data_IF_693100199066
#
_entry.id   IF_693100199066
#
_cell.length_a   1.000
_cell.length_b   1.000
_cell.length_c   1.000
_cell.angle_alpha   90.00
_cell.angle_beta   90.00
_cell.angle_gamma   90.00
#
_symmetry.space_group_name_H-M   'P 1'
#
loop_
_entity.id
_entity.type
_entity.pdbx_description
1 polymer ?
#
# COMPACT_ATOMS: atom_id res chain seq x y z
N UNK A 1 51.89 7.13 -42.26
CA UNK A 1 50.42 6.40 -41.83
C UNK A 1 50.63 6.20 -40.54
N UNK A 2 50.11 6.62 -39.64
CA UNK A 2 49.85 6.34 -38.10
C UNK A 2 49.00 7.15 -37.17
N UNK A 3 48.10 8.04 -37.92
CA UNK A 3 47.22 8.85 -37.03
C UNK A 3 45.53 8.33 -38.13
N UNK A 4 45.43 7.56 -38.33
CA UNK A 4 44.11 7.21 -39.02
C UNK A 4 43.81 5.89 -38.11
N UNK A 5 43.62 5.44 -37.20
CA UNK A 5 42.92 4.22 -36.40
C UNK A 5 42.44 4.77 -34.91
N UNK A 6 42.44 5.41 -34.98
CA UNK A 6 41.37 5.82 -33.32
C UNK A 6 39.93 6.40 -33.43
N UNK A 7 39.47 6.94 -35.05
CA UNK A 7 38.15 6.95 -34.98
C UNK A 7 37.28 6.03 -35.22
N UNK A 8 37.04 5.04 -34.80
CA UNK A 8 36.12 3.96 -35.40
C UNK A 8 35.55 2.95 -34.01
N UNK A 9 36.03 3.36 -32.95
CA UNK A 9 35.66 2.87 -31.59
C UNK A 9 34.79 3.74 -30.38
N UNK A 10 34.06 5.16 -30.84
CA UNK A 10 33.67 5.87 -30.09
C UNK A 10 32.16 6.01 -30.86
N UNK A 11 31.43 5.92 -32.00
CA UNK A 11 30.42 6.03 -32.49
C UNK A 11 29.42 4.66 -32.00
N UNK A 12 29.73 3.88 -31.37
CA UNK A 12 29.10 2.71 -31.19
C UNK A 12 28.00 2.93 -29.61
N UNK A 13 28.48 3.59 -28.72
CA UNK A 13 27.85 4.35 -27.31
C UNK A 13 26.35 4.79 -27.30
N UNK A 14 25.59 5.41 -28.60
CA UNK A 14 24.73 6.70 -28.55
C UNK A 14 23.54 6.11 -29.33
N UNK A 15 23.42 4.88 -29.11
CA UNK A 15 22.32 4.13 -29.90
C UNK A 15 21.45 2.80 -29.12
N UNK A 16 21.83 3.23 -27.95
CA UNK A 16 21.31 1.99 -26.63
C UNK A 16 19.77 2.58 -26.14
N UNK A 17 19.64 4.13 -26.37
CA UNK A 17 18.82 4.80 -25.42
C UNK A 17 17.95 4.54 -25.53
N UNK A 18 16.81 4.64 -27.04
CA UNK A 18 15.71 4.25 -27.73
C UNK A 18 14.85 2.61 -27.56
N UNK A 19 16.11 1.85 -27.00
CA UNK A 19 15.35 0.48 -26.86
C UNK A 19 15.04 0.44 -25.19
N UNK A 20 15.22 0.88 -24.10
CA UNK A 20 16.04 0.78 -23.24
C UNK A 20 14.23 1.37 -22.64
N UNK A 21 13.69 2.96 -22.79
CA UNK A 21 12.83 3.62 -22.72
C UNK A 21 11.78 2.90 -22.81
N UNK A 22 10.91 2.13 -23.88
CA UNK A 22 9.86 1.41 -23.90
C UNK A 22 9.93 0.04 -22.78
N UNK A 23 10.90 -0.28 -22.02
CA UNK A 23 11.22 -1.03 -20.67
C UNK A 23 11.01 -0.47 -19.62
N UNK A 24 11.12 1.07 -19.84
CA UNK A 24 10.82 1.62 -18.02
C UNK A 24 9.15 2.32 -18.44
N UNK A 25 9.08 2.42 -19.43
CA UNK A 25 7.59 3.01 -19.78
C UNK A 25 6.43 2.39 -19.59
N UNK A 26 6.95 0.61 -19.93
CA UNK A 26 5.98 -0.24 -19.63
C UNK A 26 5.45 -0.95 -18.17
N UNK A 27 6.86 -0.78 -17.93
CA UNK A 27 7.15 -1.02 -16.33
C UNK A 27 6.42 -0.18 -15.51
N UNK A 28 6.52 1.51 -15.68
CA UNK A 28 5.44 2.61 -15.03
C UNK A 28 4.19 2.43 -15.35
N UNK A 29 3.61 2.15 -16.51
CA UNK A 29 2.26 1.51 -17.03
C UNK A 29 1.63 0.43 -16.40
N UNK A 30 2.42 -0.71 -16.08
CA UNK A 30 1.75 -1.95 -14.84
C UNK A 30 1.79 -1.63 -13.63
N UNK A 31 2.84 -0.74 -13.05
CA UNK A 31 2.94 -0.25 -11.82
C UNK A 31 1.55 0.82 -11.69
N UNK A 32 1.00 1.64 -12.24
CA UNK A 32 0.19 2.90 -12.48
C UNK A 32 -0.78 1.74 -12.53
N UNK A 33 -1.45 0.28 -13.26
CA UNK A 33 -2.58 -0.01 -13.00
C UNK A 33 -2.71 -0.80 -12.50
N UNK A 34 -1.77 -1.41 -10.91
CA UNK A 34 -1.79 -1.44 -10.05
C UNK A 34 -1.88 -0.80 -9.29
N UNK A 35 -1.81 0.77 -9.07
CA UNK A 35 -2.33 2.03 -8.35
C UNK A 35 -3.72 2.26 -8.51
N UNK A 36 -3.75 2.30 -9.65
CA UNK A 36 -5.60 2.02 -9.99
C UNK A 36 -6.45 1.39 -9.70
N UNK A 37 -5.86 0.37 -9.64
CA UNK A 37 -6.90 -0.52 -9.06
C UNK A 37 -7.22 -0.64 -7.98
N UNK A 38 -6.24 -0.40 -7.07
CA UNK A 38 -6.10 -0.03 -5.60
C UNK A 38 -6.92 0.74 -5.09
N UNK A 39 -6.53 2.01 -5.86
CA UNK A 39 -7.13 3.33 -5.32
C UNK A 39 -8.96 3.13 -5.86
N UNK A 40 -9.15 2.19 -7.39
CA UNK A 40 -10.72 1.79 -7.46
C UNK A 40 -11.43 1.26 -6.66
N UNK A 41 -10.83 0.27 -5.57
CA UNK A 41 -11.57 -0.34 -4.66
C UNK A 41 -11.76 0.85 -3.27
N UNK A 42 -13.34 0.65 -3.07
CA UNK A 42 -13.46 1.52 -2.02
C UNK A 42 -13.18 0.80 -0.52
N UNK A 43 -12.80 -0.30 0.29
CA UNK A 43 -12.91 -1.08 1.19
C UNK A 43 -12.17 -2.35 0.56
N UNK A 44 -10.81 -2.26 1.10
CA UNK A 44 -9.68 -3.53 0.37
C UNK A 44 -10.19 -4.62 1.53
N UNK A 45 -10.46 -5.89 1.22
CA UNK A 45 -10.38 -7.10 1.97
C UNK A 45 -9.05 -7.58 2.22
N UNK A 46 -8.72 -8.93 2.96
CA UNK A 46 -8.03 -9.39 3.58
C UNK A 46 -7.17 -9.84 2.06
N UNK A 47 -8.12 -10.87 1.53
CA UNK A 47 -7.58 -11.49 0.01
C UNK A 47 -6.88 -11.00 -0.95
N UNK A 48 -7.90 -9.39 -1.46
CA UNK A 48 -7.37 -8.75 -2.18
C UNK A 48 -6.14 -7.84 -1.52
N UNK A 49 -5.99 -7.32 -0.16
CA UNK A 49 -4.73 -6.54 0.13
C UNK A 49 -2.97 -7.71 -0.22
N UNK A 50 -3.50 -9.07 -0.22
CA UNK A 50 -2.92 -10.03 -0.04
C UNK A 50 -1.96 -10.14 -2.01
N UNK A 51 -2.96 -10.02 -2.25
CA UNK A 51 -2.66 -10.16 -3.81
C UNK A 51 -2.46 -8.81 -4.73
N UNK A 52 -2.68 -7.54 -3.90
CA UNK A 52 -2.31 -6.29 -4.36
C UNK A 52 -0.50 -6.00 -3.63
N UNK A 53 -0.64 -6.50 -2.46
CA UNK A 53 0.63 -6.05 -1.75
C UNK A 53 1.50 -7.22 -2.31
N UNK A 54 1.81 -8.80 -2.83
CA UNK A 54 2.29 -9.65 -3.39
C UNK A 54 2.74 -9.09 -4.77
N UNK A 55 2.02 -8.59 -5.57
CA UNK A 55 2.14 -7.43 -6.82
C UNK A 55 2.80 -6.30 -6.77
N UNK A 56 2.32 -5.67 -5.30
CA UNK A 56 3.55 -4.64 -5.55
C UNK A 56 5.13 -4.89 -4.92
N UNK A 57 5.61 -6.12 -4.08
CA UNK A 57 6.64 -5.99 -3.60
C UNK A 57 7.30 -6.76 -5.17
N UNK A 58 6.50 -7.75 -5.83
CA UNK A 58 7.48 -7.99 -7.53
C UNK A 58 7.62 -7.17 -8.10
N UNK A 59 6.44 -5.66 -7.76
CA UNK A 59 6.84 -4.60 -9.29
C UNK A 59 7.71 -3.83 -8.29
N UNK A 60 8.07 -3.49 -6.92
CA UNK A 60 9.02 -2.98 -5.90
C UNK A 60 10.51 -3.55 -6.31
N UNK A 61 10.71 -4.83 -6.28
CA UNK A 61 11.68 -5.71 -6.68
C UNK A 61 11.99 -5.56 -8.31
N UNK A 62 11.39 -5.84 -9.21
CA UNK A 62 11.93 -5.47 -10.65
C UNK A 62 12.18 -4.07 -10.52
N UNK A 63 11.83 -2.54 -9.90
CA UNK A 63 12.38 -1.15 -9.68
C UNK A 63 13.74 -1.48 -9.43
N UNK A 64 14.00 -2.48 -8.07
CA UNK A 64 15.20 -2.11 -7.58
C UNK A 64 16.28 -2.97 -8.44
N UNK A 65 15.80 -3.89 -9.04
CA UNK A 65 17.04 -4.78 -9.79
C UNK A 65 17.33 -4.42 -11.35
N UNK A 66 16.24 -4.00 -12.17
CA UNK A 66 16.33 -3.42 -13.33
C UNK A 66 16.40 -2.45 -13.49
N UNK A 67 14.97 -1.45 -12.98
CA UNK A 67 14.39 -0.60 -13.82
C UNK A 67 15.16 1.10 -13.13
N UNK A 68 15.36 1.05 -11.83
CA UNK A 68 15.68 2.44 -10.97
C UNK A 68 17.10 2.94 -12.08
N UNK A 69 18.15 1.80 -12.35
CA UNK A 69 19.24 2.46 -13.32
C UNK A 69 18.79 3.30 -14.36
N UNK A 70 17.82 2.68 -15.26
CA UNK A 70 17.23 3.07 -16.32
C UNK A 70 16.07 4.10 -16.77
N UNK A 71 15.80 4.73 -15.32
CA UNK A 71 14.76 5.56 -15.49
C UNK A 71 15.69 7.12 -15.35
N UNK A 72 14.85 7.77 -16.52
CA UNK A 72 14.77 9.24 -16.22
C UNK A 72 14.52 9.92 -15.36
N UNK A 73 14.86 11.10 -14.28
CA UNK A 73 14.03 12.06 -13.65
C UNK A 73 12.71 12.11 -13.05
N UNK A 74 12.18 12.38 -14.87
CA UNK A 74 10.86 12.21 -14.67
C UNK A 74 10.30 10.80 -14.08
N UNK A 75 10.70 9.78 -15.06
CA UNK A 75 10.44 9.02 -14.40
C UNK A 75 10.55 8.17 -13.22
N UNK A 76 11.90 9.03 -12.17
CA UNK A 76 11.56 8.51 -10.95
C UNK A 76 10.58 9.17 -10.29
N UNK A 77 10.74 10.34 -10.55
CA UNK A 77 9.13 10.92 -9.78
C UNK A 77 8.19 11.03 -10.10
N UNK A 78 8.16 10.47 -10.94
CA UNK A 78 6.56 9.41 -11.33
C UNK A 78 6.30 7.88 -10.65
N UNK A 79 7.26 7.43 -10.50
CA UNK A 79 7.43 6.17 -10.11
C UNK A 79 7.12 6.46 -8.19
N UNK A 80 7.69 7.42 -7.73
CA UNK A 80 7.60 7.75 -6.26
C UNK A 80 6.13 8.29 -6.31
N UNK A 81 5.76 9.28 -6.88
CA UNK A 81 4.33 9.66 -6.77
C UNK A 81 3.35 8.35 -6.96
N UNK A 82 3.10 7.44 -7.92
CA UNK A 82 2.78 5.89 -7.67
C UNK A 82 2.47 5.39 -6.71
N UNK A 83 4.07 5.40 -5.85
CA UNK A 83 4.14 4.42 -4.46
C UNK A 83 3.87 5.12 -3.27
N UNK A 84 3.83 6.35 -3.36
CA UNK A 84 3.06 7.08 -2.29
C UNK A 84 1.62 7.16 -2.55
N UNK A 85 1.27 6.94 -3.71
CA UNK A 85 -0.49 7.25 -3.51
C UNK A 85 -0.84 5.45 -3.03
N UNK A 86 -0.29 4.32 -3.55
CA UNK A 86 -0.49 3.25 -2.99
C UNK A 86 -0.13 2.70 -1.22
N UNK A 87 0.81 3.31 -0.74
CA UNK A 87 1.27 3.61 0.46
C UNK A 87 -0.09 4.50 1.22
N UNK A 88 -0.73 5.57 0.45
CA UNK A 88 -1.62 5.92 1.18
C UNK A 88 -3.04 5.28 1.46
N UNK A 89 -3.27 4.52 0.14
CA UNK A 89 -4.70 3.82 0.06
C UNK A 89 -4.58 2.28 1.38
N UNK A 90 -3.65 1.63 0.98
CA UNK A 90 -3.58 0.79 2.07
C UNK A 90 -3.13 1.17 3.96
N UNK A 91 -2.58 2.25 3.84
CA UNK A 91 -2.52 2.82 5.10
C UNK A 91 -3.92 3.70 5.84
N UNK A 92 -4.94 3.48 5.29
CA UNK A 92 -6.28 4.18 5.35
C UNK A 92 -7.63 3.13 5.54
N UNK A 93 -7.23 1.85 4.64
CA UNK A 93 -7.03 0.10 5.19
C UNK A 93 -6.95 -0.25 6.69
N UNK A 94 -5.67 -0.05 6.88
CA UNK A 94 -5.36 -0.03 8.23
C UNK A 94 -6.24 0.61 9.28
N UNK A 95 -6.39 2.30 9.04
CA UNK A 95 -6.96 2.70 10.16
C UNK A 95 -8.28 2.64 10.01
N UNK A 96 -9.29 2.02 9.29
CA UNK A 96 -9.91 1.52 8.89
C UNK A 96 -10.53 0.35 10.42
N UNK A 97 -9.64 -0.37 9.71
CA UNK A 97 -9.64 -1.64 10.71
C UNK A 97 -9.39 -1.04 12.02
N UNK A 98 -8.76 -0.53 12.70
CA UNK A 98 -8.08 -0.22 13.83
C UNK A 98 -9.47 0.63 14.16
N UNK A 99 -10.50 1.33 13.68
CA UNK A 99 -11.52 1.84 14.02
C UNK A 99 -12.65 0.92 14.27
N UNK A 100 -13.06 -0.19 13.32
CA UNK A 100 -13.96 -0.88 13.49
C UNK A 100 -13.48 -1.97 14.66
N UNK A 101 -12.25 -2.34 15.05
CA UNK A 101 -12.26 -3.41 16.14
C UNK A 101 -12.31 -2.28 17.88
N UNK A 102 -11.80 -0.92 17.53
CA UNK A 102 -12.06 0.02 18.95
C UNK A 102 -13.47 -0.16 18.93
N UNK A 103 -14.31 0.37 17.57
CA UNK A 103 -16.24 0.23 18.08
C UNK A 103 -16.66 -0.74 18.28
N UNK A 104 -16.18 -2.29 18.04
CA UNK A 104 -16.33 -3.38 18.38
C UNK A 104 -16.33 -3.60 19.88
N UNK A 105 -14.93 -3.48 20.40
CA UNK A 105 -14.70 -3.74 21.73
C UNK A 105 -15.55 -2.45 22.50
N UNK A 106 -16.11 -0.61 22.52
CA UNK A 106 -16.49 -0.34 22.64
C UNK A 106 -18.08 -0.77 23.14
N UNK A 107 -18.54 -0.70 22.07
CA UNK A 107 -19.82 -1.72 22.21
C UNK A 107 -19.99 -2.78 23.16
N UNK A 108 -19.03 -3.15 22.84
CA UNK A 108 -19.18 -4.83 23.53
C UNK A 108 -18.93 -4.87 25.07
N UNK A 109 -17.79 -3.70 25.66
CA UNK A 109 -18.13 -2.86 27.11
C UNK A 109 -19.27 -2.27 27.61
N UNK A 110 -19.90 -1.57 26.17
CA UNK A 110 -20.87 -0.52 26.49
C UNK A 110 -22.06 -2.00 26.95
N UNK A 111 -22.11 -2.88 26.43
CA UNK A 111 -22.81 -3.96 26.77
C UNK A 111 -22.99 -4.90 27.45
N UNK A 112 -21.17 -5.07 28.11
CA UNK A 112 -20.99 -5.64 29.50
C UNK A 112 -21.20 -5.01 30.49
N UNK A 113 -21.31 -3.61 31.04
CA UNK A 113 -21.72 -2.28 31.91
C UNK A 113 -22.84 -2.59 32.08
N UNK A 114 -24.31 -2.51 30.52
CA UNK A 114 -25.46 -2.14 30.60
C UNK A 114 -25.85 -3.80 31.67
N UNK A 115 -24.95 -5.24 30.72
CA UNK A 115 -25.87 -6.43 31.39
C UNK A 115 -25.06 -6.60 33.25
N UNK A 116 -23.83 -5.91 33.24
CA UNK A 116 -23.59 -6.20 34.69
C UNK A 116 -24.17 -4.57 35.67
N UNK A 117 -24.66 -4.05 35.32
CA UNK A 117 -25.03 -2.54 36.02
C UNK A 117 -26.72 -3.26 36.42
N UNK A 118 -27.51 -3.91 35.67
CA UNK A 118 -28.37 -4.16 35.48
C UNK A 118 -28.56 -5.59 36.75
N UNK A 119 -27.04 -6.15 37.09
CA UNK A 119 -27.11 -7.58 37.82
C UNK A 119 -26.75 -6.93 39.18
N UNK A 120 -26.08 -5.84 38.97
CA UNK A 120 -25.91 -5.08 40.53
C UNK A 120 -26.70 -4.11 41.21
N UNK A 121 -27.62 -3.70 40.29
CA UNK A 121 -28.90 -3.32 40.57
C UNK A 121 -30.14 -4.22 41.17
N UNK A 122 -30.03 -5.39 40.63
CA UNK A 122 -30.95 -6.19 41.52
C UNK A 122 -30.29 -6.84 42.45
N UNK A 123 -29.37 -7.14 42.75
CA UNK A 123 -28.54 -7.39 44.06
C UNK A 123 -28.79 -6.53 45.20
N UNK A 124 -28.43 -4.72 44.68
CA UNK A 124 -28.24 -4.03 46.07
C UNK A 124 -29.64 -3.31 46.61
N UNK A 125 -30.99 -3.73 45.04
CA UNK A 125 -32.32 -3.57 45.80
C UNK A 125 -33.12 -4.66 46.70
N UNK A 126 -32.36 -5.69 46.46
CA UNK A 126 -32.36 -6.62 47.70
C UNK A 126 -31.97 -6.96 48.76
N UNK A 127 -30.64 -6.34 48.89
CA UNK A 127 -30.00 -6.49 50.13
C UNK A 127 -30.71 -5.07 51.54
N UNK A 128 -31.49 -3.97 50.47
CA UNK A 128 -31.92 -2.51 51.15
C UNK A 128 -33.27 -2.65 51.51
N UNK A 129 -34.28 -3.93 50.65
CA UNK A 129 -35.60 -4.23 50.90
C UNK A 129 -35.85 -4.93 51.91
N UNK A 130 -35.27 -5.44 52.14
CA UNK A 130 -35.34 -6.31 53.89
C UNK A 130 -35.64 -5.42 55.24
N UNK A 131 -36.81 -4.69 55.16
CA UNK A 131 -36.46 -3.97 56.29
C UNK A 131 -37.97 -5.07 57.26
N UNK A 132 -37.82 -5.90 58.40
CA UNK A 132 -38.23 -6.29 59.51
C UNK A 132 -37.01 -5.70 60.62
#
# INVERSE_FOLDING_TARGET
MKKLMIISGLLLMCLSGRAQTNGTEEFLDRYTALVVMVESEDVISDEEYKVFSAKYEQLTSEYHETYKPLMTDDQLSKYTELRTRYHKKVANRTAEKVGEKIDSVGQNVIKGVKKTGSKVSGFLKGIFSRKD
#
